data_IF_792351108744
#
_entry.id   IF_792351108744
#
_cell.length_a   1.000
_cell.length_b   1.000
_cell.length_c   1.000
_cell.angle_alpha   90.00
_cell.angle_beta   90.00
_cell.angle_gamma   90.00
#
_symmetry.space_group_name_H-M   'P 1'
#
loop_
_entity.id
_entity.type
_entity.pdbx_description
1 polymer ?
#
# COMPACT_ATOMS: atom_id res chain seq x y z
N UNK A 1 4.47 -46.24 -31.40
CA UNK A 1 4.51 -44.19 -31.96
C UNK A 1 3.01 -44.04 -32.20
N UNK A 2 2.86 -42.73 -31.08
CA UNK A 2 3.80 -41.79 -30.28
C UNK A 2 2.34 -41.16 -29.64
N UNK A 3 2.26 -41.79 -28.22
CA UNK A 3 0.91 -40.35 -27.30
C UNK A 3 1.70 -38.85 -27.53
N UNK A 4 1.21 -38.11 -27.95
CA UNK A 4 1.35 -36.84 -27.80
C UNK A 4 0.80 -35.96 -26.67
N UNK A 5 1.47 -35.81 -26.01
CA UNK A 5 1.38 -35.60 -24.24
C UNK A 5 1.35 -34.03 -24.31
N UNK A 6 0.09 -33.50 -24.78
CA UNK A 6 -0.30 -32.09 -24.53
C UNK A 6 0.04 -31.67 -23.38
N UNK A 7 0.89 -30.91 -22.16
CA UNK A 7 1.30 -30.57 -21.39
C UNK A 7 0.74 -29.57 -20.89
N UNK A 8 -0.54 -29.41 -20.69
CA UNK A 8 -1.09 -27.69 -20.29
C UNK A 8 0.14 -27.17 -19.41
N UNK A 9 0.93 -26.65 -19.78
CA UNK A 9 1.67 -25.97 -18.54
C UNK A 9 0.38 -24.72 -18.10
N UNK A 10 -0.40 -24.82 -16.72
CA UNK A 10 -0.74 -23.59 -15.81
C UNK A 10 0.48 -22.63 -16.15
N UNK A 11 -0.20 -21.90 -16.82
CA UNK A 11 0.25 -20.27 -17.19
C UNK A 11 -1.36 -19.79 -16.12
N UNK A 12 -0.46 -20.13 -14.53
CA UNK A 12 -1.06 -19.19 -13.56
C UNK A 12 -1.52 -18.14 -13.13
N UNK A 13 -0.95 -17.61 -14.37
CA UNK A 13 -0.99 -16.05 -14.48
C UNK A 13 -2.05 -15.41 -16.10
N UNK A 14 -2.81 -16.32 -16.44
CA UNK A 14 -3.67 -15.84 -17.73
C UNK A 14 -5.13 -16.26 -17.84
N UNK A 15 -5.86 -16.40 -17.06
CA UNK A 15 -7.41 -16.61 -16.90
C UNK A 15 -8.15 -16.34 -15.55
N UNK A 16 -7.99 -14.89 -15.10
CA UNK A 16 -8.82 -14.89 -13.59
C UNK A 16 -9.37 -13.91 -14.86
N UNK A 17 -10.90 -13.55 -14.45
CA UNK A 17 -11.95 -12.65 -14.98
C UNK A 17 -12.49 -12.02 -13.74
N UNK A 18 -12.26 -10.25 -13.84
CA UNK A 18 -12.43 -9.42 -13.25
C UNK A 18 -13.32 -9.83 -11.90
N UNK A 19 -13.88 -10.54 -11.63
CA UNK A 19 -14.74 -11.35 -10.15
C UNK A 19 -13.91 -11.60 -9.55
N UNK A 20 -12.48 -13.25 -10.02
CA UNK A 20 -11.52 -13.40 -9.25
C UNK A 20 -10.57 -12.37 -8.47
N UNK A 21 -10.18 -11.58 -8.65
CA UNK A 21 -9.71 -10.15 -8.26
C UNK A 21 -10.56 -9.65 -7.27
N UNK A 22 -11.52 -9.71 -6.94
CA UNK A 22 -12.41 -8.83 -6.22
C UNK A 22 -12.19 -9.71 -4.62
N UNK A 23 -12.19 -11.10 -4.88
CA UNK A 23 -12.16 -12.03 -3.65
C UNK A 23 -10.41 -12.22 -3.64
N UNK A 24 -9.53 -12.10 -4.75
CA UNK A 24 -7.84 -11.64 -4.21
C UNK A 24 -7.85 -10.11 -3.72
N UNK A 25 -8.52 -9.04 -3.67
CA UNK A 25 -8.24 -8.09 -3.50
C UNK A 25 -8.35 -7.31 -1.98
N UNK A 26 -8.48 -8.99 -0.93
CA UNK A 26 -8.15 -8.46 0.56
C UNK A 26 -6.76 -7.92 0.54
N UNK A 27 -7.09 -6.93 1.93
CA UNK A 27 -5.84 -6.51 2.28
C UNK A 27 -4.44 -7.46 2.54
N UNK A 28 -3.34 -7.28 1.97
CA UNK A 28 -2.55 -8.42 1.94
C UNK A 28 -1.63 -8.83 3.63
N UNK A 29 -2.05 -7.88 4.40
CA UNK A 29 -2.01 -7.52 5.93
C UNK A 29 -2.72 -8.48 6.63
N UNK A 30 -2.19 -9.41 7.31
CA UNK A 30 -2.69 -10.27 8.75
C UNK A 30 -3.69 -8.97 9.53
N UNK A 31 -4.97 -9.49 9.82
CA UNK A 31 -5.75 -8.27 10.85
C UNK A 31 -6.14 -7.48 10.02
N UNK A 32 -5.67 -6.91 9.02
CA UNK A 32 -6.30 -5.64 7.94
C UNK A 32 -7.16 -6.45 6.65
N UNK A 33 -7.68 -7.62 6.44
CA UNK A 33 -7.90 -8.16 5.12
C UNK A 33 -8.76 -7.46 4.77
N UNK A 34 -10.21 -7.10 5.92
CA UNK A 34 -11.42 -6.47 5.72
C UNK A 34 -11.35 -4.99 4.96
N UNK A 35 -9.95 -4.40 5.33
CA UNK A 35 -9.56 -3.28 5.18
C UNK A 35 -9.30 -2.35 3.60
N UNK A 36 -10.26 -2.06 2.78
CA UNK A 36 -10.39 -1.39 1.64
C UNK A 36 -8.58 -0.22 1.37
N UNK A 37 -7.60 -1.57 0.53
CA UNK A 37 -6.44 -0.20 0.51
C UNK A 37 -6.52 0.88 -0.13
N UNK A 38 -5.96 1.53 0.26
CA UNK A 38 -6.76 3.40 -0.24
C UNK A 38 -5.07 3.94 -0.84
N UNK A 39 -5.87 4.88 -1.76
CA UNK A 39 -4.42 6.06 -2.18
C UNK A 39 -4.11 6.37 -0.71
N UNK A 40 -2.59 6.48 -1.08
CA UNK A 40 -1.79 7.52 -0.01
C UNK A 40 -2.49 8.18 0.66
N UNK A 41 -2.75 9.98 -0.43
CA UNK A 41 -3.38 10.56 -0.06
C UNK A 41 -4.97 10.40 1.08
N UNK A 42 -5.59 9.46 0.18
CA UNK A 42 -7.01 9.09 1.13
C UNK A 42 -6.40 8.47 2.29
N UNK A 43 -5.72 7.61 2.61
CA UNK A 43 -5.33 7.17 3.92
C UNK A 43 -5.01 8.18 4.74
N UNK A 44 -4.33 9.41 4.69
CA UNK A 44 -3.74 10.26 5.63
C UNK A 44 -5.42 11.24 6.01
N UNK A 45 -5.97 11.37 5.34
CA UNK A 45 -7.42 12.16 5.58
C UNK A 45 -7.45 11.97 6.32
N UNK A 46 -7.84 10.60 6.99
CA UNK A 46 -8.47 9.91 8.24
C UNK A 46 -7.43 10.56 9.68
N UNK A 47 -6.17 10.97 9.22
CA UNK A 47 -5.97 11.03 10.45
C UNK A 47 -4.94 12.87 10.21
N UNK A 48 -5.26 13.33 9.56
CA UNK A 48 -4.88 14.73 9.95
C UNK A 48 -5.11 15.57 10.90
N UNK A 49 -6.27 15.01 11.56
CA UNK A 49 -6.73 15.60 12.84
C UNK A 49 -5.70 15.37 14.11
N UNK A 50 -5.34 14.36 13.91
CA UNK A 50 -3.92 13.57 15.08
C UNK A 50 -2.84 14.41 14.94
N UNK A 51 -2.70 14.20 13.65
CA UNK A 51 -0.95 14.44 13.03
C UNK A 51 -1.01 15.97 12.52
N UNK A 52 -1.23 16.88 12.96
CA UNK A 52 -1.16 18.04 11.95
C UNK A 52 0.21 18.07 10.88
N UNK A 53 0.47 18.65 9.70
CA UNK A 53 1.05 18.72 8.88
C UNK A 53 1.26 17.01 8.50
N UNK A 54 0.48 16.06 8.25
CA UNK A 54 0.74 14.44 7.74
C UNK A 54 0.68 14.64 6.30
N UNK A 55 -0.46 15.76 5.51
CA UNK A 55 -0.90 15.93 4.55
C UNK A 55 0.19 16.49 3.86
N UNK A 56 1.02 17.49 4.24
CA UNK A 56 1.95 18.36 3.97
C UNK A 56 3.18 17.48 3.28
N UNK A 57 3.67 16.51 4.43
CA UNK A 57 4.50 15.12 4.01
C UNK A 57 4.48 14.38 2.99
N UNK A 58 3.14 14.05 3.13
CA UNK A 58 2.90 12.89 2.00
C UNK A 58 2.66 13.74 0.51
N UNK A 59 2.25 14.70 0.50
CA UNK A 59 2.14 15.75 -0.58
C UNK A 59 3.90 16.06 -0.81
N UNK A 60 4.55 16.40 -0.24
CA UNK A 60 5.83 16.38 -0.30
C UNK A 60 6.82 14.99 -0.58
N UNK A 61 6.49 13.90 0.16
CA UNK A 61 6.91 12.85 -1.08
C UNK A 61 6.16 12.26 -2.14
N UNK A 62 4.99 12.34 -2.43
CA UNK A 62 4.51 12.34 -3.41
C UNK A 62 5.43 13.08 -4.45
N UNK A 63 5.37 14.36 -4.43
CA UNK A 63 6.08 15.30 -5.04
C UNK A 63 7.67 14.94 -5.73
N UNK A 64 8.49 14.43 -4.76
CA UNK A 64 9.72 13.96 -4.50
C UNK A 64 10.21 12.58 -4.74
N UNK A 65 9.39 11.33 -4.86
CA UNK A 65 9.34 10.29 -5.12
C UNK A 65 9.89 9.67 -6.41
N UNK A 66 10.96 8.97 -6.15
CA UNK A 66 11.72 8.70 -7.49
C UNK A 66 10.89 8.00 -8.29
N UNK A 67 10.51 8.16 -9.91
CA UNK A 67 10.41 7.23 -10.85
C UNK A 67 11.11 5.79 -10.75
N UNK A 68 10.00 5.15 -10.54
CA UNK A 68 10.05 3.31 -10.89
C UNK A 68 9.17 2.83 -11.36
N UNK A 69 9.76 2.06 -12.54
CA UNK A 69 9.53 1.32 -13.51
C UNK A 69 8.39 -0.02 -12.60
N UNK A 70 8.81 -0.46 -11.53
CA UNK A 70 8.37 -1.35 -10.43
C UNK A 70 7.93 -0.87 -9.68
N UNK A 71 6.96 0.03 -9.17
CA UNK A 71 6.65 0.80 -8.04
C UNK A 71 5.62 1.77 -9.01
N UNK A 72 4.18 1.42 -7.61
CA UNK A 72 3.44 2.58 -8.27
C UNK A 72 3.62 4.06 -7.58
N UNK A 73 2.73 4.82 -7.83
CA UNK A 73 3.38 5.91 -7.71
C UNK A 73 3.06 6.22 -5.95
N UNK A 74 2.11 5.71 -4.95
CA UNK A 74 1.92 5.42 -3.33
C UNK A 74 3.07 5.08 -2.87
N UNK A 75 3.45 3.69 -3.73
CA UNK A 75 4.63 2.65 -2.81
C UNK A 75 5.62 3.52 -3.09
N UNK A 76 5.92 4.50 -4.20
CA UNK A 76 7.43 4.94 -3.97
C UNK A 76 7.22 6.06 -3.39
N UNK A 77 6.17 6.46 -3.29
CA UNK A 77 6.50 7.79 -2.41
C UNK A 77 5.70 7.75 -0.74
N UNK A 78 5.58 6.38 -0.27
CA UNK A 78 5.36 5.99 0.46
C UNK A 78 7.20 5.22 1.40
N UNK A 79 7.78 4.72 0.31
CA UNK A 79 9.38 4.82 0.36
C UNK A 79 9.93 5.63 1.02
N UNK A 80 9.54 7.00 -0.13
CA UNK A 80 10.21 8.44 -0.06
C UNK A 80 10.09 8.44 1.62
N UNK A 81 8.46 8.88 2.19
CA UNK A 81 8.49 8.58 3.86
C UNK A 81 9.36 8.62 5.22
N UNK A 82 9.62 7.46 4.18
CA UNK A 82 11.06 6.33 5.40
C UNK A 82 12.64 7.15 5.43
N UNK A 83 12.51 7.90 3.95
CA UNK A 83 14.04 8.31 3.99
C UNK A 83 13.57 9.89 4.09
N UNK A 84 12.73 10.33 4.85
CA UNK A 84 12.51 12.36 4.86
C UNK A 84 13.69 12.12 5.63
N UNK A 85 14.48 13.18 5.73
CA UNK A 85 14.89 14.38 6.71
C UNK A 85 13.56 14.39 8.31
N UNK A 86 12.84 14.12 8.18
CA UNK A 86 11.78 14.40 9.17
C UNK A 86 11.26 12.96 9.47
N UNK A 87 11.19 13.00 10.87
CA UNK A 87 10.68 11.61 11.48
C UNK A 87 9.31 11.17 11.34
N UNK A 88 8.67 11.11 10.34
CA UNK A 88 7.15 10.77 10.26
C UNK A 88 6.84 9.70 10.70
N UNK A 89 7.32 8.74 10.86
CA UNK A 89 6.61 7.68 11.59
C UNK A 89 7.22 7.40 12.65
N UNK A 90 7.70 8.05 13.26
CA UNK A 90 8.07 8.39 14.56
C UNK A 90 6.94 9.44 15.15
N UNK A 91 6.37 10.13 14.73
CA UNK A 91 5.91 10.99 15.10
C UNK A 91 4.44 10.72 14.75
N UNK A 92 4.02 9.88 13.54
CA UNK A 92 2.66 9.30 13.17
C UNK A 92 2.55 8.72 14.50
N UNK A 93 3.42 8.00 14.68
CA UNK A 93 2.95 6.70 15.98
C UNK A 93 3.20 7.31 17.21
N UNK A 94 3.96 7.99 17.48
CA UNK A 94 3.73 8.64 18.77
C UNK A 94 2.33 9.11 19.15
N UNK A 95 2.14 10.38 17.81
CA UNK A 95 0.37 11.12 18.23
C UNK A 95 -0.50 9.73 17.98
N UNK A 96 -0.42 8.63 17.43
CA UNK A 96 -1.57 7.46 17.71
C UNK A 96 -1.47 7.09 18.27
N UNK A 97 -0.45 6.53 19.01
CA UNK A 97 -0.56 6.07 20.52
C UNK A 97 -0.72 6.83 21.71
N UNK A 98 -0.53 8.12 21.62
CA UNK A 98 -1.04 8.72 22.50
C UNK A 98 -2.93 8.72 22.58
N UNK A 99 -3.80 9.00 20.77
CA UNK A 99 -5.24 8.80 20.79
C UNK A 99 -5.29 7.50 21.19
N UNK A 100 -4.90 6.86 21.57
CA UNK A 100 -5.13 4.82 21.73
C UNK A 100 -4.72 4.53 22.85
N UNK A 101 -4.73 5.20 23.89
CA UNK A 101 -3.83 4.12 25.23
C UNK A 101 -3.93 3.17 25.42
N UNK A 102 -4.92 2.49 24.41
CA UNK A 102 -5.44 0.67 24.63
C UNK A 102 -4.32 -0.13 23.86
N UNK A 103 -3.53 0.26 23.22
CA UNK A 103 -2.90 -0.37 22.43
C UNK A 103 -1.51 -1.04 22.94
#
# INVERSE_FOLDING_TARGET
MTQENLQRTSNRFATSTCAEFQEANGNPIFGYEDVLVKSLENAVKGVVHIVPKVEEYVNEAMEKRRQNTHLTRDESASIYLYTMPVDFFQRLNEALRFKNPEA
#
